data_IF_608524529617
#
_entry.id   IF_608524529617
#
_cell.length_a   1.000
_cell.length_b   1.000
_cell.length_c   1.000
_cell.angle_alpha   90.00
_cell.angle_beta   90.00
_cell.angle_gamma   90.00
#
_symmetry.space_group_name_H-M   'P 1'
#
loop_
_entity.id
_entity.type
_entity.pdbx_description
1 polymer ?
#
# COMPACT_ATOMS: atom_id res chain seq x y z
N UNK A 1 5.22 -10.31 -13.05
CA UNK A 1 4.69 -10.06 -11.49
C UNK A 1 5.18 -8.73 -10.54
N UNK A 2 4.75 -8.12 -10.16
CA UNK A 2 5.41 -6.89 -10.04
C UNK A 2 4.58 -6.21 -8.48
N UNK A 3 5.35 -5.47 -7.74
CA UNK A 3 4.44 -5.10 -6.19
C UNK A 3 3.09 -4.50 -6.54
N UNK A 4 2.75 -4.33 -5.57
CA UNK A 4 1.51 -3.77 -5.77
C UNK A 4 1.41 -2.86 -4.19
N UNK A 5 0.45 -2.05 -4.70
CA UNK A 5 0.29 -1.08 -3.41
C UNK A 5 -1.07 -0.55 -3.24
N UNK A 6 -1.39 0.08 -2.48
CA UNK A 6 -2.47 1.13 -1.59
C UNK A 6 -2.36 2.67 -1.86
N UNK A 7 -2.69 3.41 -2.81
CA UNK A 7 -2.25 4.82 -2.50
C UNK A 7 -3.23 6.00 -2.04
N UNK A 8 -3.48 6.55 -0.77
CA UNK A 8 -4.31 7.24 -0.27
C UNK A 8 -3.65 8.54 -0.31
N UNK A 9 -5.21 9.69 0.05
CA UNK A 9 -5.14 10.72 0.12
C UNK A 9 -6.34 10.55 1.08
N UNK A 10 -6.23 11.24 2.33
CA UNK A 10 -7.07 11.20 3.80
C UNK A 10 -6.88 12.90 3.90
N UNK A 11 -8.53 13.73 3.54
CA UNK A 11 -8.32 14.67 4.00
C UNK A 11 -10.04 14.97 4.08
N UNK A 12 -10.31 16.15 4.52
CA UNK A 12 -11.38 16.27 5.62
C UNK A 12 -12.17 15.04 6.41
N UNK A 13 -11.25 14.60 6.72
CA UNK A 13 -11.91 13.41 7.94
C UNK A 13 -12.43 12.18 6.94
N UNK A 14 -11.80 11.83 5.87
CA UNK A 14 -12.16 11.03 5.13
C UNK A 14 -10.93 10.18 4.26
N UNK A 15 -10.48 8.79 3.39
CA UNK A 15 -10.29 8.76 2.18
C UNK A 15 -11.20 9.05 1.09
N UNK A 16 -10.04 10.52 0.38
CA UNK A 16 -10.49 10.76 -0.81
C UNK A 16 -9.93 10.13 -2.48
N UNK A 17 -8.79 9.10 -1.90
CA UNK A 17 -8.13 8.93 -3.22
C UNK A 17 -7.79 7.28 -2.36
N UNK A 18 -8.33 6.09 -2.58
CA UNK A 18 -7.27 5.01 -2.37
C UNK A 18 -7.30 4.32 -3.83
N UNK A 19 -6.27 4.55 -4.27
CA UNK A 19 -5.81 3.55 -5.41
C UNK A 19 -5.05 2.40 -5.63
N UNK A 20 -5.72 1.50 -5.62
CA UNK A 20 -5.08 0.44 -5.98
C UNK A 20 -3.72 0.60 -7.50
N UNK A 21 -2.92 -0.15 -6.96
CA UNK A 21 -1.54 0.01 -7.83
C UNK A 21 -0.64 -1.24 -8.07
N UNK A 22 -0.51 -1.42 -9.58
CA UNK A 22 0.06 -2.96 -9.94
C UNK A 22 1.25 -3.25 -9.63
N UNK A 23 2.09 -1.88 -10.24
CA UNK A 23 3.71 -2.02 -10.01
C UNK A 23 4.08 -1.16 -9.47
N UNK A 24 5.72 -1.58 -8.97
CA UNK A 24 6.55 -0.71 -8.51
C UNK A 24 6.79 -0.15 -7.07
N UNK A 25 5.13 -1.32 -6.40
CA UNK A 25 5.17 -0.41 -5.29
C UNK A 25 5.69 -0.75 -3.87
N UNK A 26 7.32 -1.11 -3.89
CA UNK A 26 8.29 -0.78 -3.08
C UNK A 26 8.35 0.83 -2.67
N UNK A 27 8.88 1.45 -1.60
CA UNK A 27 9.34 2.51 -1.19
C UNK A 27 10.31 2.98 -2.27
N UNK A 28 11.17 2.37 -2.83
CA UNK A 28 11.89 3.04 -4.16
C UNK A 28 11.36 3.21 -5.39
N UNK A 29 9.85 2.89 -5.38
CA UNK A 29 9.23 2.93 -6.75
C UNK A 29 8.25 4.10 -6.01
N UNK A 30 6.73 3.39 -6.10
CA UNK A 30 6.07 4.40 -5.64
C UNK A 30 5.77 5.59 -4.61
N UNK A 31 7.01 4.94 -3.70
CA UNK A 31 6.99 5.40 -2.42
C UNK A 31 7.78 7.00 -2.36
N UNK A 32 9.02 6.97 -3.40
CA UNK A 32 10.06 7.63 -4.24
C UNK A 32 9.13 9.03 -5.11
N UNK A 33 8.19 8.30 -5.79
CA UNK A 33 7.13 8.94 -6.87
C UNK A 33 6.22 9.85 -5.50
N UNK A 34 5.77 9.47 -5.09
CA UNK A 34 4.93 10.14 -3.73
C UNK A 34 5.53 10.77 -3.15
N UNK A 35 6.55 10.58 -2.45
CA UNK A 35 7.93 11.90 -2.29
C UNK A 35 8.28 13.47 -3.22
N UNK A 36 8.83 12.80 -4.10
CA UNK A 36 9.25 13.55 -5.25
C UNK A 36 7.56 14.37 -5.31
N UNK A 37 7.08 14.03 -5.51
CA UNK A 37 5.66 14.72 -5.65
C UNK A 37 4.87 15.94 -4.41
N UNK A 38 5.34 15.73 -3.33
CA UNK A 38 4.84 16.43 -2.27
C UNK A 38 6.26 16.83 -1.72
N UNK A 39 7.25 16.93 -1.84
CA UNK A 39 8.15 17.83 -2.22
C UNK A 39 8.53 19.35 -2.94
N UNK A 40 7.69 18.87 -3.75
CA UNK A 40 7.63 20.34 -4.41
C UNK A 40 6.52 21.44 -3.90
N UNK A 41 6.86 22.58 -3.81
CA UNK A 41 6.09 23.51 -3.15
C UNK A 41 5.06 23.97 -4.37
N UNK A 42 3.66 24.29 -4.00
CA UNK A 42 2.72 24.34 -4.37
C UNK A 42 1.61 22.87 -4.79
N UNK A 43 2.09 21.69 -4.82
CA UNK A 43 1.51 20.72 -5.06
C UNK A 43 0.57 19.99 -4.15
N UNK A 44 0.97 20.16 -2.54
CA UNK A 44 -0.24 20.20 -1.64
C UNK A 44 -1.66 20.88 -1.92
N UNK A 45 -1.21 22.51 -2.04
CA UNK A 45 -2.27 23.19 -2.52
C UNK A 45 -3.01 23.09 -3.52
N UNK A 46 -2.53 22.75 -4.74
CA UNK A 46 -3.22 22.34 -6.00
C UNK A 46 -3.74 20.74 -5.84
N UNK A 47 -3.12 20.04 -5.19
CA UNK A 47 -4.18 18.80 -4.88
C UNK A 47 -5.05 18.98 -4.25
N UNK A 48 -5.01 20.13 -3.01
CA UNK A 48 -6.09 20.21 -2.04
C UNK A 48 -7.01 20.90 -2.65
N UNK A 49 -6.69 22.05 -4.09
CA UNK A 49 -8.14 22.17 -5.02
C UNK A 49 -8.62 21.51 -5.93
N UNK A 50 -7.21 20.54 -6.67
CA UNK A 50 -8.34 19.67 -7.48
C UNK A 50 -8.92 19.11 -6.73
N UNK A 51 -8.67 18.17 -5.65
CA UNK A 51 -9.48 17.29 -4.68
C UNK A 51 -11.19 17.81 -4.58
N UNK A 52 -11.27 18.80 -4.57
CA UNK A 52 -12.95 19.30 -4.47
C UNK A 52 -13.42 19.35 -5.77
N UNK A 53 -12.91 18.63 -6.93
CA UNK A 53 -13.52 18.00 -8.29
C UNK A 53 -13.29 16.62 -8.38
N UNK A 54 -12.66 15.87 -7.66
CA UNK A 54 -12.53 14.25 -7.36
C UNK A 54 -14.31 14.02 -7.33
N UNK A 55 -13.96 12.81 -7.85
CA UNK A 55 -15.72 12.06 -7.29
C UNK A 55 -15.32 10.95 -7.54
N UNK A 56 -15.85 10.08 -6.09
CA UNK A 56 -15.65 8.74 -5.82
C UNK A 56 -17.17 8.18 -6.49
N UNK A 57 -16.63 7.01 -7.73
CA UNK A 57 -17.67 6.34 -8.70
C UNK A 57 -17.98 4.82 -7.44
N UNK A 58 -18.92 4.98 -7.48
CA UNK A 58 -19.59 2.96 -6.91
C UNK A 58 -18.88 2.23 -8.32
N UNK A 59 -18.87 1.05 -8.00
CA UNK A 59 -18.50 -0.27 -8.73
C UNK A 59 -19.69 -0.17 -9.89
N UNK A 60 -20.71 0.36 -9.74
CA UNK A 60 -21.92 0.21 -11.09
C UNK A 60 -20.86 1.26 -11.69
N UNK A 61 -20.51 2.39 -11.41
CA UNK A 61 -20.47 2.71 -12.34
C UNK A 61 -19.37 2.89 -13.26
N UNK A 62 -18.28 2.23 -11.94
CA UNK A 62 -17.19 1.69 -12.72
C UNK A 62 -17.18 0.51 -14.01
N UNK A 63 -18.18 -0.57 -13.63
CA UNK A 63 -18.48 -1.43 -14.66
C UNK A 63 -19.02 -1.22 -15.66
N UNK A 64 -19.83 -0.04 -15.63
CA UNK A 64 -20.54 0.46 -16.66
C UNK A 64 -19.46 1.81 -17.98
N UNK A 65 -18.45 2.22 -17.09
CA UNK A 65 -17.52 2.83 -17.69
C UNK A 65 -17.19 1.87 -18.37
N UNK A 66 -15.96 0.68 -17.65
CA UNK A 66 -15.30 -0.78 -18.52
C UNK A 66 -16.36 -0.76 -19.50
N UNK A 67 -17.69 -1.10 -19.42
CA UNK A 67 -18.36 -1.99 -20.37
C UNK A 67 -18.72 -0.87 -21.64
N UNK A 68 -18.81 0.24 -21.12
CA UNK A 68 -18.75 1.66 -22.75
C UNK A 68 -17.51 1.80 -23.48
N UNK A 69 -16.19 1.54 -22.65
CA UNK A 69 -14.69 1.77 -23.42
C UNK A 69 -14.31 0.49 -24.17
N UNK A 70 -15.01 -0.21 -23.89
CA UNK A 70 -14.74 -1.81 -24.64
C UNK A 70 -15.45 -1.80 -25.70
N UNK A 71 -16.65 -1.60 -25.66
CA UNK A 71 -17.85 -1.44 -26.58
C UNK A 71 -17.60 -0.99 -27.43
N UNK A 72 -16.87 0.50 -27.37
CA UNK A 72 -16.25 1.71 -28.20
C UNK A 72 -15.20 1.10 -29.09
N UNK A 73 -14.02 0.46 -28.12
CA UNK A 73 -13.06 -0.11 -28.70
C UNK A 73 -13.27 -1.00 -29.88
N UNK A 74 -14.51 -2.02 -29.67
CA UNK A 74 -15.03 -3.50 -30.21
C UNK A 74 -15.35 -2.61 -31.36
N UNK A 75 -16.22 -1.42 -31.58
CA UNK A 75 -17.13 -1.24 -32.53
C UNK A 75 -15.64 -0.31 -33.26
N UNK A 76 -14.66 0.29 -32.44
CA UNK A 76 -13.58 0.75 -34.14
C UNK A 76 -12.90 -0.10 -34.84
N UNK A 77 -12.60 -0.96 -33.65
CA UNK A 77 -12.04 -2.22 -34.67
C UNK A 77 -12.83 -2.95 -35.72
N UNK A 78 -14.12 -3.30 -35.32
CA UNK A 78 -15.09 -3.78 -36.28
C UNK A 78 -14.94 -2.53 -37.54
N UNK A 79 -15.17 -1.66 -37.22
CA UNK A 79 -15.05 -0.62 -38.46
C UNK A 79 -13.79 -0.35 -39.37
N UNK A 80 -13.01 -1.34 -39.08
CA UNK A 80 -11.10 -0.98 -39.24
C UNK A 80 -10.36 -0.04 -38.89
N UNK A 81 -10.88 0.71 -38.22
CA UNK A 81 -9.44 2.00 -37.44
C UNK A 81 -8.99 0.91 -36.38
N UNK A 82 -8.23 0.48 -36.65
CA UNK A 82 -6.65 -0.12 -36.27
C UNK A 82 -5.79 1.14 -36.29
N UNK A 83 -5.47 1.99 -35.05
CA UNK A 83 -4.00 2.46 -35.00
C UNK A 83 -2.76 1.44 -34.38
N UNK A 84 -1.48 2.50 -34.73
CA UNK A 84 -0.75 1.82 -34.21
C UNK A 84 -0.52 1.52 -32.20
N UNK A 85 -0.99 2.98 -31.84
CA UNK A 85 -1.62 3.08 -30.57
C UNK A 85 -2.32 2.10 -29.79
N UNK A 86 -3.65 1.61 -30.85
CA UNK A 86 -4.38 0.06 -30.54
C UNK A 86 -4.34 -0.83 -30.44
N UNK A 87 -3.16 -0.96 -31.38
CA UNK A 87 -2.32 -1.86 -31.74
C UNK A 87 -1.31 -2.60 -30.12
N UNK A 88 -0.79 -1.81 -29.94
CA UNK A 88 0.22 -1.16 -28.73
C UNK A 88 -0.22 -1.94 -27.22
N UNK A 89 -1.38 -1.11 -27.58
CA UNK A 89 -2.31 -1.14 -26.32
C UNK A 89 -2.51 -2.84 -26.25
N UNK A 90 -3.49 -3.18 -27.20
CA UNK A 90 -3.39 -5.16 -27.22
C UNK A 90 -2.47 -5.62 -26.82
N UNK A 91 -1.40 -5.79 -27.40
CA UNK A 91 -0.06 -6.28 -27.34
C UNK A 91 0.55 -6.28 -25.96
N UNK A 92 0.21 -5.34 -25.41
CA UNK A 92 1.16 -4.69 -24.02
C UNK A 92 -0.18 -5.21 -22.38
N UNK A 93 -1.42 -5.41 -23.05
CA UNK A 93 -2.07 -5.82 -22.28
C UNK A 93 -3.09 -4.39 -21.19
N UNK A 94 -3.13 -3.54 -21.96
CA UNK A 94 -3.48 -2.10 -21.57
C UNK A 94 -4.54 -2.10 -21.97
N UNK A 95 -5.98 -2.03 -20.44
CA UNK A 95 -7.51 -1.67 -21.56
C UNK A 95 -7.45 0.12 -21.61
N UNK A 96 -8.74 0.02 -22.30
CA UNK A 96 -9.02 1.14 -22.93
C UNK A 96 -9.04 2.19 -21.76
N UNK A 97 -9.46 1.94 -20.81
CA UNK A 97 -9.64 2.80 -19.43
C UNK A 97 -8.38 3.37 -19.16
N UNK A 98 -7.01 2.74 -19.07
CA UNK A 98 -5.93 3.86 -19.14
C UNK A 98 -5.34 4.63 -19.69
N UNK A 99 -6.23 4.77 -21.29
CA UNK A 99 -6.03 5.99 -21.83
C UNK A 99 -7.03 7.09 -21.57
N UNK A 100 -8.14 6.71 -21.39
CA UNK A 100 -9.49 7.78 -21.38
C UNK A 100 -10.00 8.07 -19.79
N UNK A 101 -9.57 7.25 -19.23
CA UNK A 101 -9.88 7.27 -17.66
C UNK A 101 -8.68 7.25 -16.79
N UNK A 102 -7.80 8.22 -17.12
CA UNK A 102 -6.38 7.58 -16.31
C UNK A 102 -6.01 7.40 -14.66
N UNK A 103 -7.20 7.92 -14.31
CA UNK A 103 -7.77 8.20 -12.49
C UNK A 103 -8.11 6.48 -12.32
N UNK A 104 -8.22 6.00 -13.56
CA UNK A 104 -9.26 4.66 -12.85
C UNK A 104 -8.17 3.63 -13.21
N UNK A 105 -7.00 3.72 -13.65
CA UNK A 105 -6.13 3.03 -14.35
C UNK A 105 -4.83 2.36 -12.81
N UNK A 106 -4.91 0.92 -12.86
CA UNK A 106 -4.49 0.47 -11.96
C UNK A 106 -2.41 0.72 -12.67
N UNK A 107 -2.57 1.35 -13.60
CA UNK A 107 -1.23 1.75 -13.74
C UNK A 107 -1.01 3.57 -13.58
N UNK A 108 -1.69 3.99 -12.96
CA UNK A 108 -1.57 5.40 -12.62
C UNK A 108 -1.02 5.76 -11.71
N UNK A 109 -0.32 4.79 -10.51
CA UNK A 109 0.28 4.59 -9.67
C UNK A 109 0.23 6.26 -8.69
N UNK A 110 1.83 6.47 -8.61
CA UNK A 110 1.71 7.72 -7.27
C UNK A 110 1.33 8.96 -8.89
N UNK A 111 1.44 8.83 -9.94
CA UNK A 111 0.53 9.94 -11.53
C UNK A 111 -1.07 9.98 -10.44
N UNK A 112 -1.56 9.01 -10.11
CA UNK A 112 -2.81 9.55 -9.51
C UNK A 112 -2.97 11.15 -8.70
N UNK A 113 -1.90 11.40 -8.01
CA UNK A 113 -1.99 12.89 -6.82
C UNK A 113 -1.94 13.83 -8.28
N UNK A 114 -1.22 13.61 -9.26
CA UNK A 114 -0.90 14.63 -10.28
C UNK A 114 -2.38 14.99 -10.90
N UNK A 115 -2.84 14.26 -11.58
CA UNK A 115 -3.96 13.24 -11.67
C UNK A 115 -5.30 14.30 -11.27
N UNK A 116 -5.21 14.17 -9.86
CA UNK A 116 -6.18 14.79 -8.70
C UNK A 116 -5.81 16.18 -8.90
N UNK A 117 -4.80 16.55 -9.18
CA UNK A 117 -4.26 18.26 -8.67
C UNK A 117 -4.56 18.97 -9.79
N UNK A 118 -4.85 18.10 -10.63
CA UNK A 118 -4.92 18.68 -12.15
C UNK A 118 -6.76 18.85 -12.47
N UNK A 119 -7.68 18.29 -11.39
CA UNK A 119 -9.24 18.29 -11.54
C UNK A 119 -9.76 19.75 -11.75
N UNK A 120 -10.60 19.75 -11.96
CA UNK A 120 -11.81 21.35 -12.26
C UNK A 120 -13.05 20.86 -12.62
N UNK A 121 -14.17 22.24 -12.17
CA UNK A 121 -15.16 22.03 -12.31
C UNK A 121 -15.88 21.33 -13.63
N UNK A 122 -14.73 22.14 -14.46
CA UNK A 122 -15.47 21.69 -15.97
C UNK A 122 -14.45 20.24 -16.30
N UNK A 123 -13.79 19.59 -15.93
CA UNK A 123 -13.20 18.65 -15.55
C UNK A 123 -13.15 17.97 -14.44
N UNK A 124 -14.51 17.37 -13.94
CA UNK A 124 -14.01 16.55 -12.75
C UNK A 124 -13.31 15.14 -13.10
N UNK A 125 -12.61 14.44 -12.31
CA UNK A 125 -11.97 13.15 -12.03
C UNK A 125 -12.57 11.98 -11.36
N UNK A 126 -12.73 10.66 -11.73
CA UNK A 126 -13.33 9.88 -11.32
C UNK A 126 -12.57 9.19 -10.82
N UNK A 127 -12.73 8.79 -9.28
CA UNK A 127 -11.85 7.68 -8.65
C UNK A 127 -12.57 6.34 -8.06
N UNK A 128 -11.99 5.57 -8.19
CA UNK A 128 -12.30 4.31 -7.59
C UNK A 128 -11.67 4.15 -5.89
N UNK A 129 -12.29 3.80 -5.01
CA UNK A 129 -11.78 3.58 -3.45
C UNK A 129 -11.81 2.22 -3.32
N UNK A 130 -10.19 1.70 -3.60
CA UNK A 130 -9.82 0.30 -3.70
C UNK A 130 -9.59 0.38 -2.12
N UNK A 131 -10.28 0.12 -0.76
CA UNK A 131 -9.52 -0.07 0.43
C UNK A 131 -9.73 -0.85 1.06
N UNK A 132 -10.56 -1.63 0.52
CA UNK A 132 -10.66 -3.52 1.18
C UNK A 132 -9.42 -4.32 0.53
N UNK A 133 -8.66 -3.56 -0.35
CA UNK A 133 -7.71 -4.29 -0.81
C UNK A 133 -5.96 -4.27 0.52
N UNK A 134 -6.45 -3.18 1.29
CA UNK A 134 -5.62 -2.91 2.40
C UNK A 134 -5.90 -4.30 3.26
N UNK A 135 -6.88 -5.17 3.15
CA UNK A 135 -7.55 -6.29 4.51
C UNK A 135 -6.67 -7.48 3.07
N UNK A 136 -5.87 -7.39 2.16
CA UNK A 136 -5.28 -8.36 1.95
C UNK A 136 -3.32 -8.27 1.44
N UNK A 137 -3.20 -9.02 2.97
CA UNK A 137 -2.05 -8.67 3.30
C UNK A 137 -1.03 -9.43 2.53
N UNK A 138 -1.68 -10.69 1.59
CA UNK A 138 -0.65 -11.15 0.84
C UNK A 138 -0.11 -10.63 -0.74
N UNK A 139 -1.04 -9.62 -0.97
CA UNK A 139 -0.99 -8.77 -2.03
C UNK A 139 -0.57 -7.12 -2.15
N UNK A 140 -1.08 -6.93 -0.86
CA UNK A 140 -1.26 -5.55 -0.33
C UNK A 140 0.63 -5.23 0.65
N UNK A 141 1.37 -5.30 -0.65
CA UNK A 141 2.96 -5.64 0.33
C UNK A 141 3.13 -3.95 0.99
N UNK A 142 2.35 -2.91 0.51
CA UNK A 142 2.61 -1.66 0.58
C UNK A 142 1.32 -0.40 0.55
N UNK A 143 1.28 -0.04 1.61
CA UNK A 143 0.13 0.93 1.53
C UNK A 143 0.87 2.61 1.92
N UNK A 144 0.61 3.59 0.87
CA UNK A 144 1.20 5.02 1.53
C UNK A 144 -0.08 5.89 1.76
N UNK A 145 -0.01 6.83 2.67
CA UNK A 145 -1.21 7.90 2.37
C UNK A 145 -0.34 9.59 3.00
N UNK A 146 -1.00 10.54 1.93
CA UNK A 146 -0.85 11.29 2.53
C UNK A 146 -2.03 11.93 3.36
N UNK A 147 -2.15 12.07 4.35
CA UNK A 147 -3.02 13.02 5.30
C UNK A 147 -2.64 14.48 5.38
N UNK A 148 -3.57 15.10 4.71
CA UNK A 148 -4.24 16.68 4.59
C UNK A 148 -4.31 17.28 5.31
N UNK A 149 -5.03 16.87 6.49
CA UNK A 149 -5.84 16.96 7.78
C UNK A 149 -4.86 17.32 8.50
N UNK A 150 -3.67 16.52 9.14
CA UNK A 150 -2.68 16.16 10.11
C UNK A 150 -1.24 16.34 9.01
N UNK A 151 -1.20 17.14 7.90
CA UNK A 151 -0.07 17.25 7.29
C UNK A 151 1.38 16.38 7.56
N UNK A 152 0.59 15.16 7.33
CA UNK A 152 1.84 13.92 7.30
C UNK A 152 2.00 12.97 6.36
N UNK A 153 2.79 12.24 5.60
CA UNK A 153 3.16 11.56 4.80
C UNK A 153 3.40 9.55 5.50
N UNK A 154 2.34 8.92 5.60
CA UNK A 154 2.62 8.22 6.46
C UNK A 154 3.18 6.75 5.34
N UNK A 155 3.69 5.57 6.01
CA UNK A 155 4.44 4.86 5.41
C UNK A 155 4.09 3.43 5.85
N UNK A 156 3.33 2.64 5.40
CA UNK A 156 2.65 1.32 5.43
C UNK A 156 3.80 -0.01 4.51
N UNK A 157 3.84 -0.74 5.62
CA UNK A 157 4.21 -2.57 4.87
C UNK A 157 3.68 -3.43 5.76
N UNK A 158 3.52 -4.55 4.93
CA UNK A 158 3.30 -5.90 5.84
C UNK A 158 1.76 -5.90 5.85
N UNK A 159 1.55 -6.97 6.87
CA UNK A 159 0.04 -6.76 7.84
C UNK A 159 0.28 -7.32 8.55
N UNK A 160 -0.59 -6.60 9.76
CA UNK A 160 -1.11 -7.20 10.93
C UNK A 160 -2.17 -6.57 11.72
N UNK A 161 -2.79 -7.63 12.63
CA UNK A 161 -3.69 -7.17 13.23
C UNK A 161 -4.11 -5.50 13.57
N UNK A 162 -5.26 -5.33 13.63
CA UNK A 162 -5.63 -3.88 13.63
C UNK A 162 -5.27 -3.41 14.91
N UNK A 163 -5.39 -3.99 16.07
CA UNK A 163 -5.14 -3.56 17.00
C UNK A 163 -3.69 -3.43 17.39
N UNK A 164 -2.68 -4.07 16.12
CA UNK A 164 -0.98 -4.19 16.50
C UNK A 164 -0.69 -2.92 15.02
N UNK A 165 -1.41 -2.31 14.29
CA UNK A 165 -1.30 -2.04 13.04
C UNK A 165 0.11 -1.04 13.08
N UNK A 166 -0.24 0.00 14.66
CA UNK A 166 0.37 0.95 14.97
C UNK A 166 -0.85 2.45 14.30
N UNK A 167 -1.62 2.31 13.44
CA UNK A 167 -2.61 3.13 13.00
C UNK A 167 -3.64 3.03 12.95
N UNK A 168 -4.58 3.77 13.56
CA UNK A 168 -6.26 3.63 13.33
C UNK A 168 -6.74 3.97 11.61
N UNK A 169 -5.84 4.45 10.82
CA UNK A 169 -6.20 4.67 9.23
C UNK A 169 -6.71 3.48 8.64
N UNK A 170 -6.80 2.54 9.48
CA UNK A 170 -7.30 1.26 8.36
C UNK A 170 -8.23 0.71 9.35
N UNK A 171 -8.39 0.92 10.56
CA UNK A 171 -9.63 0.50 11.53
C UNK A 171 -10.82 -0.24 11.25
N UNK A 172 -11.85 1.16 10.27
CA UNK A 172 -12.63 1.00 9.42
C UNK A 172 -13.02 0.34 8.47
N UNK A 173 -11.67 -0.46 7.87
CA UNK A 173 -11.85 -0.78 6.55
C UNK A 173 -11.76 -2.32 6.94
N UNK A 174 -12.94 -3.53 6.26
CA UNK A 174 -13.02 -4.73 6.25
C UNK A 174 -13.58 -5.07 7.83
N UNK A 175 -13.47 -6.22 8.07
CA UNK A 175 -14.07 -6.60 9.32
C UNK A 175 -13.23 -6.69 10.26
N UNK A 176 -13.64 -7.08 11.60
CA UNK A 176 -13.04 -6.25 13.01
C UNK A 176 -11.46 -7.32 12.69
N UNK A 177 -11.84 -8.58 12.25
CA UNK A 177 -10.14 -9.47 12.42
C UNK A 177 -9.31 -9.39 11.02
N UNK A 178 -9.74 -8.85 10.00
CA UNK A 178 -9.40 -8.94 8.92
C UNK A 178 -7.87 -7.80 9.04
N UNK A 179 -6.74 -8.26 8.30
CA UNK A 179 -5.46 -7.32 8.57
C UNK A 179 -5.79 -5.93 7.92
N UNK A 180 -4.41 -5.20 8.79
CA UNK A 180 -4.19 -3.98 8.00
C UNK A 180 -3.01 -3.78 7.86
N UNK A 181 -2.52 -3.11 6.51
CA UNK A 181 -1.18 -2.29 6.46
C UNK A 181 -0.74 -1.60 7.68
N UNK A 182 0.47 -2.42 8.45
CA UNK A 182 1.36 -1.96 9.10
C UNK A 182 2.04 -0.78 8.60
N UNK A 183 2.00 0.10 10.27
CA UNK A 183 2.71 1.59 10.21
C UNK A 183 4.47 1.69 10.27
N UNK A 184 4.77 1.96 9.32
CA UNK A 184 6.18 2.09 9.41
C UNK A 184 6.74 3.06 9.97
N UNK A 185 6.46 4.43 9.05
CA UNK A 185 6.82 5.35 9.78
C UNK A 185 5.84 6.40 9.29
N UNK A 186 6.21 7.78 9.81
CA UNK A 186 5.54 8.86 9.32
C UNK A 186 6.16 10.05 9.47
N UNK A 187 6.06 11.01 8.63
CA UNK A 187 6.72 12.30 7.84
C UNK A 187 6.21 13.35 7.72
N UNK A 188 6.16 14.24 8.65
CA UNK A 188 5.47 15.88 9.03
C UNK A 188 5.87 16.51 7.31
N UNK A 189 4.75 16.69 6.78
CA UNK A 189 4.95 17.55 5.23
C UNK A 189 5.95 18.74 5.12
N UNK A 190 6.02 19.00 6.31
CA UNK A 190 6.89 20.20 6.62
C UNK A 190 8.55 19.98 6.97
N UNK A 191 8.86 18.74 7.01
CA UNK A 191 9.89 18.14 7.74
C UNK A 191 10.36 16.51 6.50
N UNK A 192 10.07 16.44 5.48
CA UNK A 192 10.25 15.29 4.18
C UNK A 192 11.63 15.02 4.30
N UNK A 193 12.16 13.87 3.74
CA UNK A 193 13.40 13.51 3.59
C UNK A 193 13.65 14.27 2.49
N UNK A 194 14.96 14.57 2.21
CA UNK A 194 15.60 15.55 1.31
C UNK A 194 15.48 14.62 -0.12
N UNK A 195 15.88 13.66 0.02
CA UNK A 195 15.34 12.73 -1.54
C UNK A 195 15.26 11.47 -1.27
N UNK A 196 14.85 10.34 -2.69
CA UNK A 196 14.53 9.38 -2.23
C UNK A 196 15.36 8.25 -1.44
N UNK A 197 16.89 8.32 -1.76
CA UNK A 197 17.62 7.71 -0.95
C UNK A 197 17.55 7.91 0.60
N UNK A 198 17.35 9.16 0.93
CA UNK A 198 17.31 9.29 2.62
C UNK A 198 16.06 8.87 2.93
N UNK A 199 15.14 8.95 2.01
CA UNK A 199 13.76 8.44 2.38
C UNK A 199 14.10 6.74 2.99
N UNK A 200 14.35 6.49 2.02
CA UNK A 200 14.87 4.89 1.78
C UNK A 200 15.57 4.18 3.15
N UNK A 201 16.85 5.10 3.70
CA UNK A 201 17.37 5.02 4.55
C UNK A 201 16.83 4.73 5.92
N UNK A 202 16.17 6.36 6.12
CA UNK A 202 15.38 6.47 7.24
C UNK A 202 14.21 5.31 7.37
N UNK A 203 13.72 4.22 5.95
CA UNK A 203 12.87 3.12 6.51
C UNK A 203 13.41 1.88 6.34
N UNK A 204 14.71 1.85 5.99
CA UNK A 204 15.42 0.71 6.37
C UNK A 204 15.86 0.22 7.88
N UNK A 205 16.28 1.56 8.48
CA UNK A 205 16.49 1.47 9.89
C UNK A 205 15.23 0.76 11.15
N UNK A 206 14.06 0.89 9.99
CA UNK A 206 13.40 -0.19 10.99
C UNK A 206 12.74 -1.21 10.64
N UNK A 207 13.49 -1.74 9.35
CA UNK A 207 13.64 -3.14 9.13
C UNK A 207 14.52 -3.72 9.75
N UNK A 208 15.98 -3.18 9.93
CA UNK A 208 17.27 -4.02 10.81
C UNK A 208 16.76 -3.92 12.41
N UNK A 209 15.75 -3.36 12.95
CA UNK A 209 15.85 -2.79 14.20
C UNK A 209 14.58 -4.09 14.76
N UNK A 210 13.80 -4.42 13.79
CA UNK A 210 12.85 -5.54 14.18
C UNK A 210 13.17 -7.27 14.04
N UNK A 211 14.32 -7.75 13.73
CA UNK A 211 15.07 -9.05 13.55
C UNK A 211 16.15 -9.61 14.51
N UNK A 212 16.23 -8.98 15.71
CA UNK A 212 16.36 -9.44 16.54
C UNK A 212 15.58 -10.07 17.11
N UNK A 213 15.22 -11.81 16.97
CA UNK A 213 14.67 -12.89 17.36
C UNK A 213 15.23 -12.35 18.87
N UNK A 214 14.00 -11.72 19.72
CA UNK A 214 14.05 -12.36 21.69
C UNK A 214 14.14 -13.69 21.32
N UNK A 215 14.77 -14.59 21.54
CA UNK A 215 14.89 -16.00 21.78
C UNK A 215 14.26 -16.08 23.30
N UNK A 216 12.92 -16.58 23.39
CA UNK A 216 12.54 -17.06 24.57
C UNK A 216 13.37 -17.61 25.30
N UNK A 217 13.90 -17.09 26.32
CA UNK A 217 15.06 -18.18 26.93
C UNK A 217 13.81 -18.47 28.27
N UNK A 218 13.36 -19.24 28.03
CA UNK A 218 11.93 -19.82 28.69
C UNK A 218 12.11 -21.76 28.69
N UNK A 219 13.41 -21.97 27.71
CA UNK A 219 13.25 -23.45 27.24
C UNK A 219 14.58 -24.28 27.79
N UNK A 220 15.67 -22.96 28.74
CA UNK A 220 17.25 -24.04 29.86
C UNK A 220 16.39 -24.25 30.93
N UNK A 221 15.03 -24.25 31.40
CA UNK A 221 14.82 -24.53 32.78
C UNK A 221 14.14 -25.41 32.86
N UNK A 222 13.30 -26.30 32.04
CA UNK A 222 12.54 -27.48 31.95
C UNK A 222 13.63 -28.93 31.78
N UNK A 223 14.72 -28.60 30.93
CA UNK A 223 15.49 -29.39 30.64
C UNK A 223 16.40 -29.68 32.04
N UNK A 224 16.83 -29.42 33.37
CA UNK A 224 17.88 -29.22 34.35
C UNK A 224 16.98 -30.04 35.27
N UNK A 225 15.48 -30.52 35.59
CA UNK A 225 15.23 -31.16 36.22
C UNK A 225 14.49 -32.66 36.23
N UNK A 226 15.10 -33.11 34.74
CA UNK A 226 14.99 -34.35 34.64
C UNK A 226 16.02 -35.33 34.49
N UNK A 227 17.15 -35.08 34.36
CA UNK A 227 18.54 -35.83 34.21
C UNK A 227 19.17 -35.93 35.83
N UNK A 228 18.47 -35.42 37.16
CA UNK A 228 19.27 -35.91 38.32
C UNK A 228 18.42 -37.00 39.07
N UNK A 229 17.46 -37.73 38.51
CA UNK A 229 16.59 -38.59 39.41
C UNK A 229 17.15 -40.14 38.63
N UNK A 230 18.03 -40.06 37.93
CA UNK A 230 18.15 -41.49 37.01
C UNK A 230 19.44 -42.14 36.63
N UNK A 231 20.54 -42.12 38.33
CA UNK A 231 22.00 -42.77 38.40
C UNK A 231 22.10 -42.78 39.72
N UNK A 232 21.31 -43.39 40.58
CA UNK A 232 21.98 -43.95 41.79
C UNK A 232 20.79 -45.53 42.00
N UNK A 233 20.80 -46.47 41.61
CA UNK A 233 21.06 -47.38 41.93
C UNK A 233 22.41 -48.69 41.12
N UNK A 234 22.57 -49.70 42.14
CA UNK A 234 23.48 -50.45 41.71
C UNK A 234 25.38 -50.44 41.77
N UNK A 235 26.14 -50.28 42.25
CA UNK A 235 26.77 -51.79 42.57
C UNK A 235 27.50 -51.80 44.08
N UNK A 236 26.96 -52.93 44.78
CA UNK A 236 27.64 -54.13 45.38
C UNK A 236 28.82 -53.84 45.85
N UNK A 237 29.58 -54.15 47.10
CA UNK A 237 29.90 -55.24 47.92
C UNK A 237 30.79 -54.58 49.22
N UNK A 238 30.76 -55.51 49.90
CA UNK A 238 30.95 -55.38 51.56
C UNK A 238 32.39 -55.70 51.54
N UNK A 239 33.30 -55.61 52.45
CA UNK A 239 34.25 -56.21 53.38
C UNK A 239 34.46 -56.35 54.40
N UNK A 240 34.32 -57.73 55.27
CA UNK A 240 34.42 -58.21 56.66
C UNK A 240 34.06 -57.88 57.98
N UNK A 241 33.53 -59.05 58.73
CA UNK A 241 32.96 -59.15 60.01
C UNK A 241 32.71 -60.90 60.14
#
# INVERSE_FOLDING_TARGET
>A
MGTRSLICVWYKGRFVIAQYTQFDGYPEGQGADILRFISVKGNIERLKAGLEHVKAISDQELNEIHRKVDEGLRARKNAGVTTSSMNMMMMTGGSGIDSLYPSLSRLAGAGILEIAAQATADKPVPVSLDLEFANDSLFCEWAYCIDLDTAVFEVFGGGSLKANSGSKRFEDVGGANDPVPTLIRSFSLDNLPENPDAFIELLGDVYDSGDEPQEEEEERDLAKTVDEDAAQDDTVINPAG
#
